data_IF_317875972938
#
_entry.id   IF_317875972938
#
_cell.length_a   1.000
_cell.length_b   1.000
_cell.length_c   1.000
_cell.angle_alpha   90.00
_cell.angle_beta   90.00
_cell.angle_gamma   90.00
#
_symmetry.space_group_name_H-M   'P 1'
#
loop_
_entity.id
_entity.type
_entity.pdbx_description
1 polymer ?
#
# COMPACT_ATOMS: atom_id res chain seq x y z
N UNK A 1 -12.63 62.71 -26.92
CA UNK A 1 -11.76 62.53 -27.47
C UNK A 1 -10.56 61.67 -26.73
N UNK A 2 -9.97 62.59 -25.65
CA UNK A 2 -8.99 62.14 -24.77
C UNK A 2 -9.63 60.58 -23.80
N UNK A 3 -10.96 60.43 -24.09
CA UNK A 3 -11.13 59.31 -23.83
C UNK A 3 -10.81 58.19 -24.34
N UNK A 4 -10.81 58.04 -25.97
CA UNK A 4 -10.03 56.83 -26.78
C UNK A 4 -9.10 56.07 -26.26
N UNK A 5 -8.22 56.99 -26.59
CA UNK A 5 -6.79 55.79 -26.12
C UNK A 5 -6.87 55.70 -24.67
N UNK A 6 -7.44 56.12 -23.48
CA UNK A 6 -7.95 55.68 -21.74
C UNK A 6 -8.76 54.11 -21.98
N UNK A 7 -9.60 54.35 -23.10
CA UNK A 7 -10.62 52.93 -23.12
C UNK A 7 -9.63 51.72 -23.66
N UNK A 8 -8.58 52.24 -24.48
CA UNK A 8 -7.89 51.05 -25.45
C UNK A 8 -6.76 50.07 -24.00
N UNK A 9 -6.40 51.52 -23.64
CA UNK A 9 -5.46 50.92 -22.22
C UNK A 9 -6.58 50.56 -21.66
N UNK A 10 -7.90 50.58 -20.65
CA UNK A 10 -8.87 49.52 -20.12
C UNK A 10 -8.91 48.06 -20.44
N UNK A 11 -8.63 48.32 -21.65
CA UNK A 11 -9.33 47.04 -22.53
C UNK A 11 -7.73 46.04 -22.84
N UNK A 12 -6.68 47.03 -22.94
CA UNK A 12 -5.44 45.93 -22.85
C UNK A 12 -5.39 45.45 -21.21
N UNK A 13 -5.75 46.14 -20.29
CA UNK A 13 -4.97 45.44 -18.54
C UNK A 13 -6.66 44.97 -18.46
N UNK A 14 -7.88 45.07 -19.19
CA UNK A 14 -9.06 44.02 -18.81
C UNK A 14 -8.97 42.75 -19.44
N UNK A 15 -7.85 41.98 -19.25
CA UNK A 15 -7.25 40.44 -19.19
C UNK A 15 -8.40 39.64 -18.23
N UNK A 16 -9.15 38.77 -18.57
CA UNK A 16 -9.71 38.24 -17.88
C UNK A 16 -9.26 36.81 -17.23
N UNK A 17 -8.46 36.73 -16.20
CA UNK A 17 -8.09 35.58 -15.41
C UNK A 17 -8.85 34.60 -14.96
N UNK A 18 -10.15 34.60 -14.64
CA UNK A 18 -11.22 33.87 -14.35
C UNK A 18 -11.36 32.34 -15.09
N UNK A 19 -10.80 32.44 -16.37
CA UNK A 19 -10.68 30.91 -17.27
C UNK A 19 -9.28 29.82 -16.72
N UNK A 20 -8.32 31.19 -16.44
CA UNK A 20 -7.02 30.57 -15.63
C UNK A 20 -6.92 30.04 -15.00
N UNK A 21 -7.65 30.57 -14.18
CA UNK A 21 -8.06 30.42 -12.48
C UNK A 21 -8.50 29.39 -12.45
N UNK A 22 -9.92 28.99 -13.15
CA UNK A 22 -10.71 27.49 -13.05
C UNK A 22 -10.24 26.57 -13.27
N UNK A 23 -9.14 26.56 -14.65
CA UNK A 23 -8.43 25.57 -14.66
C UNK A 23 -7.21 25.17 -14.12
N UNK A 24 -6.60 26.36 -13.47
CA UNK A 24 -5.92 26.01 -12.57
C UNK A 24 -6.06 25.07 -10.89
N UNK A 25 -7.92 25.77 -10.49
CA UNK A 25 -8.73 25.32 -9.65
C UNK A 25 -8.69 23.76 -9.83
N UNK A 26 -9.08 23.56 -10.85
CA UNK A 26 -9.46 22.11 -11.80
C UNK A 26 -8.40 20.95 -11.29
N UNK A 27 -6.90 21.48 -11.95
CA UNK A 27 -5.41 20.81 -11.94
C UNK A 27 -5.68 20.60 -10.50
N UNK A 28 -5.37 21.52 -9.45
CA UNK A 28 -5.37 21.05 -8.02
C UNK A 28 -5.99 20.15 -7.70
N UNK A 29 -7.62 20.38 -7.52
CA UNK A 29 -8.26 19.13 -6.81
C UNK A 29 -8.52 17.86 -7.62
N UNK A 30 -7.67 18.17 -9.32
CA UNK A 30 -7.20 16.61 -9.44
C UNK A 30 -6.18 16.11 -8.99
N UNK A 31 -5.33 17.00 -9.04
CA UNK A 31 -3.99 16.32 -8.43
C UNK A 31 -3.89 16.06 -6.61
N UNK A 32 -4.95 16.69 -6.02
CA UNK A 32 -5.02 16.53 -4.71
C UNK A 32 -5.56 14.91 -4.21
N UNK A 33 -6.86 14.81 -5.19
CA UNK A 33 -7.43 13.33 -5.63
C UNK A 33 -6.69 12.45 -6.06
N UNK A 34 -5.97 12.46 -6.69
CA UNK A 34 -4.76 11.20 -7.40
C UNK A 34 -3.38 10.80 -6.35
N UNK A 35 -3.26 12.56 -5.81
CA UNK A 35 -2.19 12.34 -4.50
C UNK A 35 -2.32 10.83 -3.61
N UNK A 36 -3.71 10.96 -3.09
CA UNK A 36 -3.86 9.67 -2.33
C UNK A 36 -3.40 8.28 -2.58
N UNK A 37 -3.29 8.14 -4.49
CA UNK A 37 -3.20 6.84 -4.83
C UNK A 37 -1.61 7.05 -5.07
N UNK A 38 -1.24 8.14 -5.69
CA UNK A 38 0.45 8.13 -5.80
C UNK A 38 0.92 7.22 -4.31
N UNK A 39 0.33 8.50 -3.11
CA UNK A 39 0.88 7.71 -2.06
C UNK A 39 0.74 6.61 -1.56
N UNK A 40 -0.48 5.78 -2.06
CA UNK A 40 -0.69 4.49 -1.48
C UNK A 40 0.79 3.86 -1.97
N UNK A 41 1.06 3.88 -3.84
CA UNK A 41 2.20 3.12 -4.28
C UNK A 41 3.13 3.51 -3.92
N UNK A 42 3.55 4.85 -2.84
CA UNK A 42 4.65 5.28 -2.59
C UNK A 42 4.95 4.50 -1.68
N UNK A 43 4.21 4.08 -0.49
CA UNK A 43 4.46 3.88 0.64
C UNK A 43 5.24 2.80 0.33
N UNK A 44 5.29 1.50 -0.12
CA UNK A 44 6.16 0.77 -0.42
C UNK A 44 7.25 0.88 -0.64
N UNK A 45 7.72 2.33 -1.16
CA UNK A 45 9.61 2.58 -1.77
C UNK A 45 9.77 3.81 -0.39
N UNK A 46 8.76 4.50 0.08
CA UNK A 46 9.69 5.19 1.14
C UNK A 46 9.61 4.83 2.36
N UNK A 47 10.97 3.99 2.45
CA UNK A 47 11.86 3.61 3.53
C UNK A 47 13.24 4.47 3.50
N UNK A 48 13.74 5.01 4.61
CA UNK A 48 14.52 5.40 4.53
C UNK A 48 15.53 4.43 4.26
N UNK A 49 16.91 5.53 3.33
CA UNK A 49 17.93 4.77 2.84
C UNK A 49 18.79 3.45 3.74
N UNK A 50 18.71 4.06 5.03
CA UNK A 50 19.56 2.83 5.93
C UNK A 50 18.29 2.09 6.54
N UNK A 51 17.09 2.18 6.15
CA UNK A 51 16.30 0.73 6.37
C UNK A 51 16.15 0.01 5.26
N UNK A 52 16.46 1.03 3.84
CA UNK A 52 16.28 -0.04 2.92
C UNK A 52 17.74 -1.13 2.61
N UNK A 53 19.06 -0.57 3.74
CA UNK A 53 19.89 -1.37 3.38
C UNK A 53 19.83 -2.66 4.07
N UNK A 54 19.11 -2.43 5.41
CA UNK A 54 18.85 -3.02 6.90
C UNK A 54 17.47 -4.61 6.04
N UNK A 55 16.79 -3.44 5.28
CA UNK A 55 15.89 -4.44 4.70
C UNK A 55 15.83 -5.17 3.29
N UNK A 56 16.60 -4.70 2.90
CA UNK A 56 17.36 -5.25 1.40
C UNK A 56 18.28 -7.28 2.10
N UNK A 57 18.35 -7.01 3.31
CA UNK A 57 18.77 -8.00 3.78
C UNK A 57 17.42 -9.24 4.80
N UNK A 58 16.47 -8.40 5.07
CA UNK A 58 15.44 -8.93 5.74
C UNK A 58 13.83 -9.10 4.31
N UNK A 59 14.07 -10.52 4.34
CA UNK A 59 13.15 -11.27 3.78
C UNK A 59 11.98 -10.88 4.36
N UNK A 60 11.22 -10.45 3.58
CA UNK A 60 9.47 -10.46 4.14
C UNK A 60 8.84 -12.07 3.43
N UNK A 61 7.76 -12.20 3.94
CA UNK A 61 7.10 -13.16 3.79
C UNK A 61 5.63 -12.94 3.96
N UNK A 62 5.25 -12.71 2.94
CA UNK A 62 3.67 -11.98 2.96
C UNK A 62 2.45 -13.51 2.73
N UNK A 63 1.96 -13.14 3.95
CA UNK A 63 0.80 -14.05 4.04
C UNK A 63 -0.45 -13.68 4.08
N UNK A 64 -1.65 -14.32 3.49
CA UNK A 64 -2.73 -14.03 3.37
C UNK A 64 -3.69 -15.00 3.47
N UNK A 65 -5.03 -14.49 4.21
CA UNK A 65 -5.78 -15.72 4.66
C UNK A 65 -7.44 -14.90 4.01
N UNK A 66 -8.07 -15.38 3.22
CA UNK A 66 -9.32 -14.98 2.97
C UNK A 66 -10.43 -15.25 3.53
N UNK A 67 -11.39 -14.62 3.34
CA UNK A 67 -13.01 -14.82 4.03
C UNK A 67 -12.90 -16.72 3.81
N UNK A 68 -12.21 -17.02 3.15
CA UNK A 68 -12.92 -18.80 3.09
C UNK A 68 -11.85 -19.35 4.19
N UNK A 69 -10.68 -18.75 4.56
CA UNK A 69 -10.16 -19.16 5.67
C UNK A 69 -8.72 -20.28 4.63
N UNK A 70 -9.03 -20.00 3.50
CA UNK A 70 -7.34 -20.07 2.70
C UNK A 70 -6.28 -19.52 2.78
N UNK A 71 -4.98 -20.01 2.71
CA UNK A 71 -4.01 -19.44 2.85
C UNK A 71 -3.03 -19.36 1.71
N UNK A 72 -2.44 -18.06 1.65
CA UNK A 72 -1.57 -17.38 0.64
C UNK A 72 -0.32 -17.40 1.15
N UNK A 73 0.72 -17.71 0.65
CA UNK A 73 2.18 -17.53 0.82
C UNK A 73 3.02 -16.84 -0.33
N UNK A 74 3.15 -15.52 -0.26
CA UNK A 74 3.25 -15.11 -1.62
C UNK A 74 2.91 -15.18 -2.71
N UNK A 75 1.40 -14.93 -2.62
CA UNK A 75 0.54 -15.56 -3.76
C UNK A 75 0.19 -17.02 -3.93
N UNK A 76 1.02 -17.82 -3.54
CA UNK A 76 0.59 -18.95 -3.84
C UNK A 76 -0.27 -19.73 -2.35
N UNK A 77 -1.63 -20.44 -3.17
CA UNK A 77 -2.70 -20.88 -1.85
C UNK A 77 -1.78 -22.47 -1.95
N UNK A 78 -1.92 -22.45 -0.13
CA UNK A 78 -1.03 -23.53 0.70
C UNK A 78 -1.56 -24.49 1.66
N UNK A 79 -1.68 -25.49 1.91
CA UNK A 79 -2.29 -26.14 3.08
C UNK A 79 -1.52 -26.11 4.51
N UNK A 80 -1.87 -26.45 5.44
CA UNK A 80 -1.30 -26.25 6.91
C UNK A 80 0.43 -26.88 6.62
N UNK A 81 0.56 -27.93 6.55
CA UNK A 81 1.77 -28.91 6.20
C UNK A 81 2.66 -27.68 4.96
N UNK A 82 1.85 -27.19 3.73
CA UNK A 82 2.53 -26.03 2.78
C UNK A 82 3.19 -24.86 3.46
N UNK A 83 1.97 -24.64 4.20
CA UNK A 83 2.54 -23.27 5.11
C UNK A 83 4.09 -22.95 6.19
N UNK A 84 3.72 -24.28 7.13
CA UNK A 84 5.05 -24.82 7.78
C UNK A 84 6.15 -24.60 6.80
N UNK A 85 6.25 -25.62 6.10
CA UNK A 85 7.58 -25.85 4.96
C UNK A 85 7.98 -24.77 4.63
N UNK A 86 6.93 -23.09 4.04
CA UNK A 86 7.62 -22.68 3.14
C UNK A 86 8.28 -21.57 4.82
N UNK A 87 7.63 -21.46 5.45
CA UNK A 87 7.80 -20.69 6.77
C UNK A 87 9.47 -20.85 7.26
N UNK A 88 9.52 -22.27 7.12
CA UNK A 88 10.42 -23.12 7.62
C UNK A 88 11.69 -22.59 6.60
N UNK A 89 11.72 -22.64 5.44
CA UNK A 89 12.24 -22.64 4.49
C UNK A 89 13.00 -20.96 4.51
N UNK A 90 12.17 -19.99 4.76
CA UNK A 90 12.33 -18.77 4.89
C UNK A 90 13.25 -18.01 6.39
N UNK A 91 13.20 -18.96 7.38
CA UNK A 91 13.42 -18.98 8.59
C UNK A 91 15.23 -19.49 8.17
N UNK A 92 15.09 -20.80 7.53
CA UNK A 92 16.53 -21.04 7.14
C UNK A 92 17.71 -20.14 6.31
N UNK A 93 16.70 -19.36 5.20
CA UNK A 93 17.68 -18.72 4.91
C UNK A 93 17.66 -17.30 5.32
N UNK A 94 16.67 -16.76 5.91
CA UNK A 94 17.25 -16.03 7.04
C UNK A 94 16.49 -15.55 8.07
N UNK A 95 17.19 -15.23 9.44
CA UNK A 95 16.61 -15.44 10.63
C UNK A 95 16.02 -14.27 11.24
N UNK A 96 16.16 -13.24 10.23
CA UNK A 96 15.48 -12.27 10.62
C UNK A 96 14.07 -11.95 9.72
N UNK A 97 13.94 -12.86 9.08
CA UNK A 97 12.81 -12.68 8.19
C UNK A 97 11.14 -12.28 9.09
N UNK A 98 10.92 -11.50 8.20
CA UNK A 98 9.56 -10.55 9.07
C UNK A 98 8.09 -11.53 8.03
N UNK A 99 6.90 -11.29 8.36
CA UNK A 99 5.43 -12.30 7.91
C UNK A 99 4.94 -10.79 8.11
N UNK A 100 4.73 -10.37 7.00
CA UNK A 100 3.28 -9.49 6.64
C UNK A 100 1.60 -10.36 6.84
N UNK A 101 0.97 -10.26 7.44
CA UNK A 101 -0.20 -10.73 7.51
C UNK A 101 -1.02 -10.07 7.23
N UNK A 102 -2.24 -10.94 6.40
CA UNK A 102 -3.23 -9.89 5.84
C UNK A 102 -4.57 -10.95 5.77
N UNK A 103 -5.19 -10.57 7.11
CA UNK A 103 -6.42 -11.31 6.86
C UNK A 103 -8.02 -10.48 6.85
N UNK A 104 -8.91 -11.28 6.08
CA UNK A 104 -10.53 -11.08 5.85
C UNK A 104 -10.73 -10.41 7.60
N UNK A 105 -11.37 -9.58 7.23
CA UNK A 105 -11.94 -9.00 8.34
C UNK A 105 -13.38 -9.41 8.87
N UNK A 106 -14.04 -10.62 7.75
CA UNK A 106 -15.13 -10.96 8.44
C UNK A 106 -14.26 -13.01 9.00
N UNK A 107 -13.35 -12.91 8.97
CA UNK A 107 -12.68 -14.23 9.54
C UNK A 107 -12.75 -14.28 11.07
N UNK A 108 -13.16 -15.48 11.64
CA UNK A 108 -13.01 -15.61 13.12
C UNK A 108 -11.75 -15.10 13.52
N UNK A 109 -11.94 -14.39 14.53
CA UNK A 109 -10.55 -14.26 15.81
C UNK A 109 -9.69 -15.19 15.69
N UNK A 110 -10.14 -16.54 16.41
CA UNK A 110 -9.45 -18.19 16.14
C UNK A 110 -8.53 -18.21 15.42
N UNK A 111 -9.37 -17.97 14.05
CA UNK A 111 -8.30 -18.77 12.87
C UNK A 111 -7.17 -17.45 13.00
N UNK A 112 -7.26 -16.25 13.02
CA UNK A 112 -6.28 -15.80 12.72
C UNK A 112 -5.11 -16.12 13.51
N UNK A 113 -5.51 -15.86 14.76
CA UNK A 113 -4.44 -16.37 15.64
C UNK A 113 -3.77 -17.27 15.75
N UNK A 114 -4.79 -18.85 15.33
CA UNK A 114 -3.77 -20.24 14.78
C UNK A 114 -2.86 -19.94 13.41
N UNK A 115 -3.36 -18.78 12.94
CA UNK A 115 -2.15 -18.56 11.56
C UNK A 115 -0.95 -17.82 12.32
N UNK A 116 -1.01 -16.83 12.95
CA UNK A 116 -0.01 -15.72 14.39
C UNK A 116 0.99 -17.02 15.01
N UNK A 117 0.07 -18.04 15.33
CA UNK A 117 0.88 -19.35 16.37
C UNK A 117 1.64 -20.08 15.37
N UNK A 118 1.01 -20.61 14.43
CA UNK A 118 2.10 -21.20 13.33
C UNK A 118 3.03 -20.17 13.09
N UNK A 119 3.02 -19.23 12.28
CA UNK A 119 4.28 -18.50 12.31
C UNK A 119 4.84 -17.95 12.89
N UNK A 120 4.83 -18.11 14.45
CA UNK A 120 5.69 -17.75 15.73
C UNK A 120 6.54 -19.00 16.07
N UNK A 121 5.65 -20.08 15.85
CA UNK A 121 5.88 -21.72 16.45
C UNK A 121 7.29 -21.56 15.12
N UNK A 122 7.16 -22.03 13.94
CA UNK A 122 8.10 -22.07 12.83
C UNK A 122 9.41 -21.14 12.86
N UNK A 123 8.92 -20.00 14.14
CA UNK A 123 10.42 -18.97 14.01
C UNK A 123 10.34 -17.76 13.76
N UNK A 124 9.33 -17.02 13.22
CA UNK A 124 8.93 -15.82 13.05
C UNK A 124 8.70 -15.13 14.12
N UNK A 125 9.37 -14.74 14.68
CA UNK A 125 8.93 -12.78 16.01
C UNK A 125 8.37 -12.05 15.90
N UNK A 126 8.74 -11.43 14.21
CA UNK A 126 8.42 -10.21 13.85
C UNK A 126 7.41 -10.46 13.06
N UNK A 127 6.15 -10.21 12.94
CA UNK A 127 5.50 -9.75 11.93
C UNK A 127 4.07 -8.75 12.20
N UNK A 128 3.37 -8.21 10.63
CA UNK A 128 2.63 -6.88 10.93
C UNK A 128 1.33 -7.66 10.46
N UNK A 129 0.39 -7.13 11.33
CA UNK A 129 -0.71 -7.73 10.86
C UNK A 129 -2.35 -6.86 9.96
N UNK A 130 -2.70 -7.01 9.06
CA UNK A 130 -3.38 -6.02 8.53
C UNK A 130 -4.92 -6.64 8.50
N UNK A 131 -5.88 -6.38 8.93
CA UNK A 131 -7.02 -6.99 8.80
C UNK A 131 -7.96 -5.78 8.15
N UNK A 132 -8.50 -6.30 6.90
CA UNK A 132 -9.27 -5.70 6.29
C UNK A 132 -9.64 -6.38 4.73
N UNK A 133 -10.22 -6.08 3.92
CA UNK A 133 -11.67 -6.89 3.04
C UNK A 133 -10.23 -7.57 2.30
N UNK A 134 -10.13 -8.91 2.44
CA UNK A 134 -9.18 -9.64 1.07
C UNK A 134 -10.26 -9.93 0.15
N UNK A 135 -9.75 -9.56 -0.83
CA UNK A 135 -10.25 -10.61 -2.16
C UNK A 135 -9.43 -11.61 -2.71
N UNK A 136 -9.83 -12.80 -2.84
CA UNK A 136 -8.76 -13.56 -3.35
C UNK A 136 -7.93 -13.62 -4.36
N UNK A 137 -6.58 -13.54 -4.02
CA UNK A 137 -5.75 -13.65 -5.22
C UNK A 137 -6.22 -13.81 -6.97
N UNK A 138 -6.45 -13.19 -7.93
CA UNK A 138 -6.67 -13.66 -9.04
C UNK A 138 -5.70 -14.80 -9.71
N UNK A 139 -6.15 -15.95 -10.41
CA UNK A 139 -5.32 -16.92 -10.62
C UNK A 139 -4.19 -16.15 -12.03
#
# INVERSE_FOLDING_TARGET
MAGGPQDDEGEITGINVTPLVDIVLVLLIIFMVTANFIVKESKEVDLPSAAKAEETLQETVNLVMDKEGKIYVNGDEVDDAGLRRKLRESVAKNKDVRAMIAADKTLDYGQVMTLIDTVNVEGIAKFALNIQRVAAPKP
#
